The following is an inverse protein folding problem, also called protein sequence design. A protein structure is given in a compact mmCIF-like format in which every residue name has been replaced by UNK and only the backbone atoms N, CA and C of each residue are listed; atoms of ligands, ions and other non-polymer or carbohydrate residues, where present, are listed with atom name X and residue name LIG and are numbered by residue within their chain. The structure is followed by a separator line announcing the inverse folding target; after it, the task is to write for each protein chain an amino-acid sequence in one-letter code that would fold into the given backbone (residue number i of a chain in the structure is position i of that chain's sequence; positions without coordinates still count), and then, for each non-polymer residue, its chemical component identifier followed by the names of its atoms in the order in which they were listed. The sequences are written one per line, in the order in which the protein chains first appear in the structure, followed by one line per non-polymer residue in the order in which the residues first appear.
data_IF_549868337194
#
_entry.id   IF_549868337194
#
_cell.length_a   1.000
_cell.length_b   1.000
_cell.length_c   1.000
_cell.angle_alpha   90.00
_cell.angle_beta   90.00
_cell.angle_gamma   90.00
#
_symmetry.space_group_name_H-M   'P 1'
#
loop_
_entity.id
_entity.type
_entity.pdbx_description
1 polymer ?
#
# COMPACT_ATOMS: atom_id res chain seq x y z
N UNK A 1 16.02 13.57 7.23
CA UNK A 1 17.50 12.91 7.76
C UNK A 1 17.89 11.99 6.40
N UNK A 2 18.43 11.30 5.47
CA UNK A 2 19.14 10.67 4.84
C UNK A 2 18.54 8.96 5.25
N UNK A 3 18.47 8.13 4.30
CA UNK A 3 17.84 7.08 5.06
C UNK A 3 19.19 5.88 5.34
N UNK A 4 20.51 6.29 5.20
CA UNK A 4 21.78 5.93 5.98
C UNK A 4 21.55 6.44 7.20
N UNK A 5 20.85 6.89 7.68
CA UNK A 5 21.23 8.10 9.07
C UNK A 5 20.17 7.30 10.29
N UNK A 6 19.68 6.16 9.71
CA UNK A 6 18.90 5.84 10.56
C UNK A 6 19.68 5.27 12.23
N UNK A 7 18.75 5.52 13.29
CA UNK A 7 19.32 5.43 14.88
C UNK A 7 19.53 3.89 14.69
N UNK A 8 20.28 3.80 16.01
CA UNK A 8 20.46 2.23 16.67
C UNK A 8 19.29 1.85 17.09
N UNK A 9 18.89 0.24 16.47
CA UNK A 9 17.48 -0.33 15.49
C UNK A 9 17.25 -0.85 17.78
N UNK A 10 16.15 -0.17 17.87
CA UNK A 10 15.23 -0.47 19.43
C UNK A 10 14.91 -2.50 19.05
N UNK A 11 15.21 -2.88 19.99
CA UNK A 11 14.98 -4.28 20.46
C UNK A 11 13.68 -4.28 19.47
N UNK A 12 12.30 -3.74 20.27
CA UNK A 12 11.06 -4.16 19.78
C UNK A 12 10.78 -3.98 17.67
N UNK A 13 11.81 -2.80 17.32
CA UNK A 13 11.73 -2.65 16.02
C UNK A 13 12.79 -3.76 15.15
N UNK A 14 13.34 -4.10 16.21
CA UNK A 14 14.12 -5.56 15.12
C UNK A 14 13.49 -6.75 15.58
N UNK A 15 12.10 -7.00 16.33
CA UNK A 15 11.21 -7.88 16.03
C UNK A 15 10.86 -7.68 15.10
N UNK A 16 9.97 -6.16 14.95
CA UNK A 16 8.87 -6.26 13.80
C UNK A 16 9.64 -6.24 12.25
N UNK A 17 10.98 -5.67 12.66
CA UNK A 17 11.18 -6.38 11.14
C UNK A 17 11.80 -7.42 10.45
N UNK A 18 12.01 -8.44 11.71
CA UNK A 18 11.69 -9.88 11.50
C UNK A 18 10.83 -10.52 10.89
N UNK A 19 9.69 -10.13 11.51
CA UNK A 19 8.34 -10.19 10.90
C UNK A 19 8.30 -9.62 9.47
N UNK A 20 8.74 -8.64 9.10
CA UNK A 20 8.39 -8.24 7.63
C UNK A 20 9.56 -9.44 7.13
N UNK A 21 10.77 -9.20 7.01
CA UNK A 21 11.52 -10.38 6.70
C UNK A 21 11.51 -11.82 6.68
N UNK A 22 10.57 -12.41 7.56
CA UNK A 22 9.80 -13.73 7.49
C UNK A 22 8.34 -13.78 6.37
N UNK A 23 7.92 -12.79 6.20
CA UNK A 23 6.82 -12.34 5.47
C UNK A 23 7.07 -11.99 3.78
N UNK A 24 8.29 -11.72 3.54
CA UNK A 24 9.36 -11.20 2.23
C UNK A 24 9.37 -13.06 2.06
N UNK A 25 9.69 -14.13 3.39
CA UNK A 25 10.44 -15.15 2.79
C UNK A 25 9.28 -15.87 2.17
N UNK A 26 7.95 -15.86 2.35
CA UNK A 26 6.95 -16.34 1.82
C UNK A 26 6.06 -16.11 0.73
N UNK A 27 6.88 -14.91 0.04
CA UNK A 27 6.73 -14.41 -1.94
C UNK A 27 7.83 -15.61 -2.43
N UNK A 28 8.98 -16.29 -2.53
CA UNK A 28 9.54 -16.91 -2.46
C UNK A 28 9.08 -18.92 -2.55
N UNK A 29 7.86 -18.65 -1.35
CA UNK A 29 7.24 -19.91 -1.07
C UNK A 29 6.30 -19.72 -2.02
N UNK A 30 5.43 -19.15 -2.52
CA UNK A 30 4.13 -18.51 -3.18
C UNK A 30 4.54 -17.97 -4.66
N UNK A 31 5.81 -18.75 -5.67
CA UNK A 31 5.88 -18.10 -6.85
C UNK A 31 5.04 -18.04 -7.47
N UNK A 32 4.57 -16.62 -8.84
CA UNK A 32 4.12 -16.40 -9.38
C UNK A 32 3.69 -17.28 -10.66
N UNK A 33 2.69 -17.59 -10.66
CA UNK A 33 2.33 -18.68 -11.79
C UNK A 33 2.14 -18.02 -13.43
N UNK A 34 3.35 -18.75 -14.42
CA UNK A 34 3.21 -18.62 -15.68
C UNK A 34 1.79 -18.05 -16.35
N UNK A 35 1.57 -16.69 -16.34
CA UNK A 35 0.47 -16.35 -17.26
C UNK A 35 0.67 -15.38 -17.86
N UNK A 36 -0.02 -15.27 -19.29
CA UNK A 36 -0.45 -14.52 -20.38
C UNK A 36 -1.13 -13.06 -20.15
N UNK A 37 -1.70 -13.32 -18.69
CA UNK A 37 -2.75 -12.35 -18.38
C UNK A 37 -1.82 -10.99 -17.18
N UNK A 38 -2.18 -10.00 -17.86
CA UNK A 38 -1.45 -8.77 -17.58
C UNK A 38 -2.38 -8.05 -16.26
N UNK A 39 -3.25 -8.82 -15.34
CA UNK A 39 -4.16 -8.57 -14.26
C UNK A 39 -3.44 -9.76 -13.47
N UNK A 40 -3.94 -9.08 -12.17
CA UNK A 40 -3.63 -9.87 -10.93
C UNK A 40 -3.12 -11.54 -10.97
N UNK A 41 -2.13 -11.59 -10.18
CA UNK A 41 -1.57 -12.70 -10.64
C UNK A 41 -2.01 -14.22 -9.37
N UNK A 42 -2.78 -14.81 -9.69
CA UNK A 42 -3.53 -15.60 -8.27
C UNK A 42 -2.80 -16.38 -7.29
N UNK A 43 -1.55 -17.03 -7.63
CA UNK A 43 -0.68 -16.98 -6.46
C UNK A 43 -0.78 -15.94 -5.48
N UNK A 44 -0.85 -14.72 -5.44
CA UNK A 44 -1.18 -13.88 -4.32
C UNK A 44 -2.20 -14.67 -2.86
N UNK A 45 -3.28 -15.08 -3.32
CA UNK A 45 -4.01 -15.69 -2.54
C UNK A 45 -3.28 -16.83 -1.70
N UNK A 46 -2.34 -17.46 -2.05
CA UNK A 46 -1.40 -18.44 -1.11
C UNK A 46 -0.76 -17.33 -0.29
N UNK A 47 -0.12 -16.83 -1.10
CA UNK A 47 0.94 -15.50 -0.10
C UNK A 47 -0.26 -14.93 1.06
N UNK A 48 -1.19 -14.54 0.66
CA UNK A 48 -1.60 -13.79 1.81
C UNK A 48 -2.58 -14.59 2.52
N UNK A 49 -2.88 -15.91 2.41
CA UNK A 49 -3.34 -16.61 3.23
C UNK A 49 -2.20 -17.53 4.46
N UNK A 50 -1.10 -17.66 3.79
CA UNK A 50 0.16 -17.90 4.59
C UNK A 50 0.35 -16.69 5.45
N UNK A 51 0.60 -15.32 5.19
CA UNK A 51 0.59 -14.36 6.10
C UNK A 51 0.00 -15.00 7.06
N UNK A 52 -1.42 -14.63 6.93
CA UNK A 52 -2.74 -15.04 8.13
C UNK A 52 -2.63 -15.87 8.97
N UNK A 53 -2.06 -17.55 8.34
CA UNK A 53 -1.61 -18.12 9.23
C UNK A 53 -0.64 -18.32 10.23
N UNK A 54 0.35 -17.58 9.84
CA UNK A 54 1.55 -16.53 10.79
C UNK A 54 1.49 -16.01 11.48
N UNK A 55 0.50 -14.96 11.45
CA UNK A 55 0.53 -14.13 11.89
C UNK A 55 0.14 -14.35 13.53
N UNK A 56 -0.70 -15.12 14.03
CA UNK A 56 -0.98 -15.17 15.43
C UNK A 56 0.38 -15.43 15.84
N UNK A 57 1.40 -16.13 15.73
CA UNK A 57 2.33 -17.05 16.34
C UNK A 57 3.10 -15.81 16.27
N UNK A 58 3.68 -14.86 15.12
CA UNK A 58 4.66 -14.27 14.93
C UNK A 58 4.16 -13.13 16.34
N UNK A 59 2.71 -12.54 16.55
CA UNK A 59 2.30 -11.29 16.98
C UNK A 59 2.35 -12.09 18.54
N UNK A 60 2.34 -13.62 18.70
CA UNK A 60 2.25 -13.98 20.44
C UNK A 60 3.76 -13.81 20.67
N UNK A 61 4.99 -14.47 19.99
CA UNK A 61 6.35 -13.91 19.85
C UNK A 61 6.60 -13.07 20.71
N UNK A 62 5.95 -11.79 19.78
CA UNK A 62 6.16 -10.20 19.68
C UNK A 62 5.44 -9.75 21.21
N UNK A 63 4.26 -10.12 21.57
CA UNK A 63 3.37 -9.69 22.48
C UNK A 63 4.30 -10.47 24.05
N UNK A 64 4.70 -11.38 23.99
CA UNK A 64 5.46 -12.37 25.23
C UNK A 64 6.44 -11.53 25.43
N UNK A 65 7.57 -10.69 24.20
CA UNK A 65 8.89 -10.26 24.76
C UNK A 65 8.76 -8.97 25.07
N UNK A 66 7.66 -8.56 25.03
CA UNK A 66 7.54 -6.52 25.66
C UNK A 66 7.41 -7.20 26.99
N UNK A 67 8.26 -6.81 27.85
CA UNK A 67 8.18 -7.11 29.25
C UNK A 67 7.52 -5.80 30.21
N UNK A 68 7.41 -4.21 29.30
CA UNK A 68 6.59 -3.43 29.70
C UNK A 68 5.04 -3.62 29.65
N UNK A 69 4.58 -4.66 29.05
CA UNK A 69 3.16 -4.92 29.02
C UNK A 69 2.97 -5.48 30.33
N UNK A 70 1.77 -5.17 30.52
CA UNK A 70 0.94 -5.58 32.15
C UNK A 70 1.12 -7.51 32.03
N UNK A 71 1.07 -8.28 32.57
CA UNK A 71 1.25 -9.41 32.77
C UNK A 71 -0.03 -10.26 31.76
N UNK A 72 -1.18 -9.80 32.54
CA UNK A 72 -2.52 -9.72 32.11
C UNK A 72 -2.80 -9.26 30.25
N UNK A 73 -1.90 -8.94 30.00
CA UNK A 73 -1.85 -8.59 28.42
C UNK A 73 -0.84 -9.20 27.63
N UNK A 74 0.36 -10.19 28.01
CA UNK A 74 1.20 -11.15 28.01
C UNK A 74 1.07 -12.57 27.97
N UNK A 75 -0.04 -12.71 28.80
CA UNK A 75 -0.59 -14.34 28.77
C UNK A 75 -2.30 -14.87 28.71
N UNK A 76 -2.38 -15.82 28.76
CA UNK A 76 -3.91 -16.49 28.27
C UNK A 76 -4.53 -15.56 27.58
N UNK A 77 -6.06 -15.37 28.09
CA UNK A 77 -6.79 -14.52 26.76
C UNK A 77 -6.81 -13.13 26.50
N UNK A 78 -5.72 -12.77 27.57
CA UNK A 78 -5.22 -11.13 27.18
C UNK A 78 -4.61 -10.91 25.84
N UNK A 79 -3.31 -11.66 26.42
CA UNK A 79 -2.22 -12.19 24.84
C UNK A 79 -2.80 -12.40 23.90
N UNK A 80 -4.26 -13.58 24.04
CA UNK A 80 -5.04 -13.80 22.35
C UNK A 80 -5.45 -12.59 21.83
N UNK A 81 -6.44 -12.01 22.69
CA UNK A 81 -7.11 -11.23 22.46
C UNK A 81 -6.09 -9.66 21.54
N UNK A 82 -5.09 -9.27 22.74
CA UNK A 82 -4.26 -8.49 21.98
C UNK A 82 -3.52 -8.67 20.52
N UNK A 83 -3.31 -10.10 20.61
CA UNK A 83 -2.59 -10.51 19.39
C UNK A 83 -3.47 -10.36 18.14
N UNK A 84 -4.65 -10.67 18.56
CA UNK A 84 -5.88 -10.72 17.02
C UNK A 84 -5.98 -9.68 16.76
N UNK A 85 -6.29 -8.13 17.44
CA UNK A 85 -6.53 -7.14 17.10
C UNK A 85 -5.14 -6.12 16.33
N UNK A 86 -3.74 -6.52 17.32
CA UNK A 86 -2.50 -5.74 16.50
C UNK A 86 -2.58 -6.60 14.85
N UNK A 87 -2.66 -7.85 15.31
CA UNK A 87 -2.35 -8.74 13.82
C UNK A 87 -3.11 -8.62 12.76
N UNK A 88 -4.57 -8.23 12.99
CA UNK A 88 -5.02 -8.12 12.22
C UNK A 88 -5.04 -7.12 11.48
N UNK A 89 -4.56 -5.71 11.89
CA UNK A 89 -4.05 -4.19 10.82
C UNK A 89 -2.67 -5.28 10.19
N UNK A 90 -1.63 -5.75 10.26
CA UNK A 90 -0.88 -6.55 9.43
C UNK A 90 -1.17 -7.00 8.62
N UNK A 91 -2.13 -8.07 8.74
CA UNK A 91 -2.59 -9.04 7.74
C UNK A 91 -3.65 -8.17 6.69
N UNK A 92 -4.17 -7.09 7.00
CA UNK A 92 -4.72 -6.16 6.16
C UNK A 92 -3.90 -4.95 5.20
N UNK A 93 -2.48 -5.44 5.61
CA UNK A 93 -1.54 -4.65 5.18
C UNK A 93 -0.82 -4.63 3.55
N UNK A 94 -1.36 -5.75 3.18
CA UNK A 94 -0.78 -6.68 1.90
C UNK A 94 -1.47 -6.44 0.80
N UNK A 95 -2.55 -6.11 0.75
CA UNK A 95 -3.59 -6.03 -0.12
C UNK A 95 -4.61 -6.72 0.10
N UNK A 96 -5.78 -6.92 -1.26
CA UNK A 96 -6.57 -8.00 -1.09
C UNK A 96 -6.96 -9.24 -1.50
N UNK A 97 -6.93 -10.20 -0.92
CA UNK A 97 -7.05 -11.51 -1.08
C UNK A 97 -7.56 -12.12 -2.63
N UNK A 98 -9.07 -11.30 -2.77
CA UNK A 98 -10.16 -11.64 -3.82
C UNK A 98 -9.76 -11.04 -4.94
N UNK A 99 -9.52 -9.40 -4.79
CA UNK A 99 -9.80 -8.46 -5.78
C UNK A 99 -8.20 -8.66 -6.75
N UNK A 100 -7.32 -8.98 -5.83
CA UNK A 100 -5.64 -9.18 -6.00
C UNK A 100 -5.49 -7.48 -6.25
N UNK A 101 -5.82 -6.65 -5.27
CA UNK A 101 -5.07 -5.43 -5.32
C UNK A 101 -4.05 -4.82 -4.16
N UNK A 102 -3.92 -3.73 -4.26
CA UNK A 102 -3.07 -2.99 -3.29
C UNK A 102 -3.36 -1.63 -3.57
N UNK A 103 -3.19 -0.58 -2.06
CA UNK A 103 -3.58 0.61 -2.40
C UNK A 103 -3.61 1.91 -0.77
N UNK A 104 -3.53 2.77 -0.73
CA UNK A 104 -3.44 3.23 0.54
C UNK A 104 -4.73 3.40 1.34
N UNK A 105 -5.25 2.46 1.28
CA UNK A 105 -5.93 1.89 2.40
C UNK A 105 -5.11 0.59 3.46
N UNK A 106 -4.17 -0.25 2.28
CA UNK A 106 -3.59 -1.18 2.97
C UNK A 106 -2.37 -0.37 3.51
N UNK A 107 -1.84 0.23 3.07
CA UNK A 107 -0.43 1.40 3.23
C UNK A 107 -0.92 2.01 4.90
N UNK A 108 -2.08 2.35 4.70
CA UNK A 108 -2.64 3.02 6.36
C UNK A 108 -2.81 1.52 7.47
N UNK A 109 -3.27 0.34 7.01
CA UNK A 109 -3.47 -0.64 7.70
C UNK A 109 -1.56 -0.87 8.47
N UNK A 110 -0.81 -0.93 7.88
CA UNK A 110 0.60 -1.42 7.90
C UNK A 110 1.07 0.25 9.21
N UNK A 111 0.56 1.03 8.94
CA UNK A 111 0.59 1.97 9.93
C UNK A 111 0.12 1.80 11.26
N UNK A 112 -0.80 1.80 11.14
CA UNK A 112 -2.20 1.55 12.15
C UNK A 112 -1.26 0.26 13.11
N UNK A 113 -1.06 -0.84 12.51
CA UNK A 113 -0.03 -1.66 13.11
C UNK A 113 0.78 -1.49 14.03
N UNK A 114 1.71 -0.51 13.18
CA UNK A 114 2.72 0.11 14.26
C UNK A 114 1.94 1.44 15.32
N UNK A 115 1.06 1.70 14.74
CA UNK A 115 -0.09 2.80 16.20
C UNK A 115 -0.49 1.98 17.17
N UNK A 116 -0.44 0.65 17.01
CA UNK A 116 -1.05 -0.19 17.67
C UNK A 116 -0.31 -0.55 19.05
N UNK A 117 1.28 -0.64 18.74
CA UNK A 117 2.55 -0.70 19.47
C UNK A 117 2.81 0.54 19.97
N UNK A 118 2.29 1.56 19.33
CA UNK A 118 2.41 3.24 20.48
C UNK A 118 1.60 2.99 20.85
N UNK A 119 0.18 3.09 20.82
CA UNK A 119 -0.99 2.90 22.01
C UNK A 119 -0.76 2.43 23.14
N UNK A 120 0.01 1.11 22.95
CA UNK A 120 0.25 0.41 24.26
C UNK A 120 1.66 0.69 24.54
N UNK A 121 2.35 1.92 24.29
CA UNK A 121 3.29 3.07 25.50
C UNK A 121 4.55 2.29 24.69
N UNK A 122 4.71 1.31 23.58
CA UNK A 122 5.95 0.83 23.72
C UNK A 122 6.75 1.53 22.45
N UNK A 123 6.26 2.45 21.97
CA UNK A 123 6.91 3.03 20.77
C UNK A 123 7.06 4.48 21.14
N UNK A 124 7.95 5.15 21.59
CA UNK A 124 8.25 6.35 22.30
C UNK A 124 8.57 7.08 20.69
N UNK A 125 8.80 8.83 20.99
CA UNK A 125 9.04 9.04 19.95
C UNK A 125 10.29 9.45 19.47
N UNK A 126 10.98 8.65 20.33
CA UNK A 126 12.88 8.95 19.69
C UNK A 126 12.89 7.68 18.85
N UNK A 127 11.61 6.91 18.84
CA UNK A 127 11.47 5.85 17.69
C UNK A 127 11.18 6.03 16.61
N UNK A 128 10.70 7.16 16.22
CA UNK A 128 10.02 7.43 15.09
C UNK A 128 10.52 7.32 14.12
N UNK A 129 12.16 7.81 13.76
CA UNK A 129 12.99 8.27 12.92
C UNK A 129 13.26 6.41 12.58
N UNK A 130 13.56 6.01 13.36
CA UNK A 130 13.94 4.38 12.94
C UNK A 130 12.59 3.57 12.04
N UNK A 131 11.39 3.82 12.69
CA UNK A 131 10.40 3.41 12.09
C UNK A 131 10.11 3.45 10.96
N UNK A 132 10.38 4.92 10.61
CA UNK A 132 10.21 5.09 9.24
C UNK A 132 11.23 5.24 8.53
N UNK A 133 12.21 5.73 8.81
CA UNK A 133 14.00 5.27 8.20
C UNK A 133 14.42 3.54 8.11
N UNK A 134 13.82 2.56 8.64
CA UNK A 134 13.93 1.56 8.49
C UNK A 134 12.59 0.22 8.53
N UNK A 135 12.05 0.40 9.38
CA UNK A 135 10.58 -0.67 9.23
C UNK A 135 9.64 -0.30 7.99
N UNK A 136 9.61 0.98 8.21
CA UNK A 136 8.70 1.53 7.06
C UNK A 136 9.21 1.13 5.17
N UNK A 137 10.56 1.17 4.87
CA UNK A 137 11.28 1.10 3.89
C UNK A 137 11.13 -0.24 3.89
N UNK A 138 11.67 -1.19 4.46
CA UNK A 138 11.44 -2.48 5.02
C UNK A 138 10.13 -2.98 4.02
N UNK A 139 8.98 -2.30 4.57
CA UNK A 139 7.53 -2.98 4.37
C UNK A 139 7.05 -1.93 2.67
N UNK A 140 8.10 -0.72 2.19
CA UNK A 140 7.82 -0.21 0.94
C UNK A 140 8.01 -1.09 -0.09
N UNK A 141 9.39 -1.59 0.29
CA UNK A 141 10.71 -3.07 -0.40
C UNK A 141 9.80 -3.86 -1.10
N UNK A 142 8.97 -4.52 0.30
CA UNK A 142 8.06 -5.61 0.02
C UNK A 142 6.98 -5.71 -0.27
N UNK A 143 5.92 -4.57 -0.06
CA UNK A 143 5.22 -4.39 -1.15
C UNK A 143 5.11 -3.80 -2.40
N UNK A 144 6.04 -3.32 -3.08
CA UNK A 144 6.83 -2.95 -4.37
C UNK A 144 7.26 -4.19 -5.15
N UNK A 145 7.73 -5.50 -4.17
CA UNK A 145 8.35 -7.02 -4.77
C UNK A 145 6.99 -7.42 -4.52
N UNK A 146 5.73 -7.15 -4.05
CA UNK A 146 4.39 -8.17 -4.11
C UNK A 146 3.63 -7.81 -5.44
N UNK A 147 3.56 -5.99 -5.36
CA UNK A 147 2.94 -5.28 -6.55
C UNK A 147 3.95 -6.33 -8.03
N UNK A 148 5.02 -6.48 -8.05
CA UNK A 148 6.16 -6.20 -9.29
C UNK A 148 5.57 -7.71 -9.43
N UNK A 149 5.26 -8.77 -8.30
CA UNK A 149 5.74 -10.39 -8.78
C UNK A 149 4.51 -10.56 -8.87
N UNK A 150 3.00 -9.92 -8.35
CA UNK A 150 1.78 -10.66 -8.60
C UNK A 150 1.34 -9.79 -9.37
N UNK A 151 1.54 -8.50 -10.03
CA UNK A 151 0.95 -8.02 -10.81
C UNK A 151 0.18 -6.84 -10.23
N UNK A 152 0.27 -7.01 -8.79
CA UNK A 152 -1.33 -6.36 -8.03
C UNK A 152 -2.09 -4.98 -8.93
N UNK A 153 -3.45 -5.16 -8.98
CA UNK A 153 -3.86 -4.18 -9.21
C UNK A 153 -3.62 -3.00 -8.68
N UNK A 154 -4.13 -1.29 -8.93
CA UNK A 154 -4.55 -0.62 -7.91
C UNK A 154 -5.50 -0.35 -7.46
N UNK A 155 -5.61 -0.40 -5.88
CA UNK A 155 -6.93 0.00 -5.03
C UNK A 155 -7.20 1.22 -5.50
N UNK A 156 -8.38 1.63 -5.75
CA UNK A 156 -8.77 2.61 -5.88
C UNK A 156 -8.53 3.57 -6.40
N UNK A 157 -9.09 3.37 -7.72
CA UNK A 157 -8.42 4.29 -9.41
C UNK A 157 -8.84 5.92 -9.13
N UNK A 158 -7.91 6.44 -8.89
CA UNK A 158 -7.86 7.98 -9.23
C UNK A 158 -7.22 8.32 -10.38
N UNK A 159 -7.01 6.75 -11.58
CA UNK A 159 -6.04 7.04 -12.72
C UNK A 159 -5.38 7.97 -12.58
N UNK A 160 -4.83 8.39 -13.93
CA UNK A 160 -3.81 9.55 -13.79
C UNK A 160 -3.89 10.85 -12.87
N UNK A 161 -5.11 11.00 -12.22
CA UNK A 161 -4.75 12.37 -11.31
C UNK A 161 -5.12 11.35 -9.64
N UNK A 162 -4.45 11.01 -9.75
CA UNK A 162 -3.90 9.88 -8.18
C UNK A 162 -2.15 9.90 -7.89
N UNK A 163 -2.46 10.63 -6.91
CA UNK A 163 0.07 11.17 -6.58
C UNK A 163 0.55 9.62 -7.09
N UNK A 164 -0.16 8.75 -6.89
CA UNK A 164 0.60 7.16 -7.43
C UNK A 164 -0.49 6.08 -7.31
N UNK A 165 -0.05 5.14 -8.18
CA UNK A 165 -1.09 3.87 -8.37
C UNK A 165 -0.79 2.87 -7.12
N UNK A 166 -0.12 3.36 -5.81
CA UNK A 166 -0.32 2.11 -4.87
C UNK A 166 0.10 2.67 -3.50
N UNK A 167 1.12 3.89 -3.34
CA UNK A 167 1.44 4.67 -2.47
C UNK A 167 1.05 6.46 -1.89
N UNK A 168 0.99 6.47 -0.74
CA UNK A 168 1.20 7.99 -0.55
C UNK A 168 2.46 8.03 0.25
N UNK A 169 2.04 7.52 1.81
CA UNK A 169 3.10 7.75 2.54
C UNK A 169 4.60 8.11 2.27
N UNK A 170 5.13 7.06 1.66
CA UNK A 170 6.40 7.58 1.08
C UNK A 170 6.53 8.90 0.61
N UNK A 171 5.55 9.27 -0.08
CA UNK A 171 5.58 10.75 -0.73
C UNK A 171 5.74 12.08 0.83
N UNK A 172 4.99 11.46 1.46
CA UNK A 172 4.69 12.42 2.81
C UNK A 172 5.92 12.16 3.61
N UNK A 173 6.42 11.07 3.78
CA UNK A 173 7.47 11.09 4.54
C UNK A 173 8.95 11.53 3.75
N UNK A 174 8.98 11.27 2.77
CA UNK A 174 10.16 11.82 1.85
C UNK A 174 10.16 13.53 1.75
N UNK A 175 9.14 13.77 1.36
CA UNK A 175 9.16 15.42 1.52
C UNK A 175 9.35 16.02 2.94
N UNK A 176 9.46 15.30 3.54
CA UNK A 176 9.57 15.97 5.51
C UNK A 176 11.36 15.42 5.62
N UNK A 177 11.55 13.94 4.97
CA UNK A 177 12.74 14.20 4.94
C UNK A 177 13.94 15.13 4.18
N UNK A 178 13.47 15.98 3.01
CA UNK A 178 13.93 16.69 2.31
C UNK A 178 13.52 18.09 2.54
N UNK A 179 12.27 18.23 3.65
CA UNK A 179 11.72 19.39 4.12
C UNK A 179 13.16 20.98 4.07
N UNK A 180 14.20 20.73 4.64
CA UNK A 180 15.02 22.00 4.81
C UNK A 180 16.43 21.82 3.98
N UNK A 181 16.18 21.20 2.82
CA UNK A 181 17.45 20.26 2.28
C UNK A 181 18.07 21.97 1.68
N UNK A 182 19.17 21.71 1.39
CA UNK A 182 19.97 22.89 1.29
C UNK A 182 20.26 22.87 -0.08
N UNK A 183 20.07 21.95 -1.10
CA UNK A 183 20.55 21.94 -2.48
C UNK A 183 18.99 21.73 -2.85
N UNK A 184 19.23 20.32 -3.06
CA UNK A 184 17.71 19.83 -3.58
C UNK A 184 16.49 20.66 -3.56
N UNK A 185 15.95 20.71 -4.80
CA UNK A 185 14.56 21.12 -4.28
C UNK A 185 13.38 20.39 -5.54
N UNK A 186 12.14 20.42 -5.23
CA UNK A 186 11.18 19.92 -5.55
C UNK A 186 11.67 19.63 -7.69
N UNK A 187 11.68 20.58 -7.68
CA UNK A 187 11.95 20.08 -9.44
C UNK A 187 13.26 19.52 -9.47
N UNK A 188 13.85 18.34 -8.59
CA UNK A 188 14.67 17.69 -8.69
C UNK A 188 14.15 16.60 -9.27
N UNK A 189 12.86 16.23 -9.13
CA UNK A 189 12.77 14.86 -9.52
C UNK A 189 12.30 14.74 -11.05
N UNK A 190 13.23 15.41 -11.40
CA UNK A 190 13.16 15.01 -13.70
C UNK A 190 14.18 14.82 -13.74
N UNK A 191 15.82 15.07 -12.66
CA UNK A 191 16.91 15.15 -13.25
C UNK A 191 17.68 13.19 -12.80
N UNK A 192 17.49 12.83 -14.46
CA UNK A 192 17.89 11.05 -13.86
C UNK A 192 19.13 10.87 -13.50
N UNK A 193 20.16 12.37 -13.42
CA UNK A 193 21.25 12.25 -12.66
C UNK A 193 21.20 12.39 -11.08
N UNK A 194 20.27 13.09 -10.71
CA UNK A 194 20.09 13.02 -8.99
C UNK A 194 19.18 11.81 -8.48
N UNK A 195 18.43 11.14 -9.29
CA UNK A 195 17.57 10.26 -9.03
C UNK A 195 18.60 8.85 -9.05
N UNK A 196 19.43 8.89 -10.17
CA UNK A 196 20.48 7.87 -9.48
C UNK A 196 21.26 8.08 -8.14
N UNK A 197 21.83 8.87 -7.94
CA UNK A 197 22.84 9.08 -7.30
C UNK A 197 22.14 9.65 -5.67
N UNK A 198 20.29 9.83 -5.70
CA UNK A 198 20.20 10.42 -4.36
C UNK A 198 18.96 9.30 -4.30
N UNK A 199 18.39 8.96 -4.99
CA UNK A 199 17.27 7.96 -4.83
C UNK A 199 17.60 6.60 -3.47
N UNK A 200 18.75 6.02 -3.58
CA UNK A 200 19.01 5.08 -2.18
C UNK A 200 19.16 6.09 -0.22
N UNK A 201 19.22 7.14 -0.54
CA UNK A 201 19.29 8.21 0.65
C UNK A 201 17.96 8.77 0.87
N UNK A 202 16.56 8.55 0.22
CA UNK A 202 15.68 9.58 0.31
C UNK A 202 14.66 8.95 -0.18
N UNK A 203 13.33 8.53 0.37
CA UNK A 203 11.80 8.04 -0.04
C UNK A 203 11.55 8.62 -0.89
N UNK A 204 11.66 9.87 -1.17
CA UNK A 204 10.64 10.61 -2.17
C UNK A 204 11.30 10.52 -3.44
N UNK A 205 12.76 10.54 -3.97
CA UNK A 205 12.87 10.24 -4.77
C UNK A 205 13.59 8.58 -5.05
N UNK A 206 13.51 7.67 -4.22
CA UNK A 206 13.26 6.29 -4.68
C UNK A 206 11.64 6.06 -5.46
N UNK A 207 10.59 6.66 -4.85
CA UNK A 207 9.77 6.59 -5.41
C UNK A 207 9.37 6.83 -6.86
N UNK A 208 10.39 8.06 -7.01
CA UNK A 208 9.74 8.61 -8.31
C UNK A 208 11.13 7.68 -9.42
N UNK A 209 11.94 7.36 -8.86
CA UNK A 209 12.68 6.54 -9.80
C UNK A 209 12.21 5.33 -9.73
N UNK A 210 11.45 4.47 -8.64
CA UNK A 210 10.15 3.14 -8.97
C UNK A 210 9.72 3.63 -10.18
N UNK A 211 8.99 4.85 -9.98
CA UNK A 211 7.90 5.11 -10.90
C UNK A 211 8.14 5.06 -11.96
N UNK A 212 9.48 5.51 -12.86
CA UNK A 212 10.15 5.96 -13.95
C UNK A 212 10.60 4.51 -14.79
N UNK A 213 10.62 3.59 -13.39
CA UNK A 213 11.16 2.36 -13.98
C UNK A 213 9.98 1.44 -14.53
N UNK A 214 8.65 1.92 -14.06
CA UNK A 214 7.84 1.23 -14.56
C UNK A 214 7.08 1.95 -15.31
N UNK A 215 6.47 2.92 -15.82
CA UNK A 215 6.01 4.15 -16.70
C UNK A 215 7.45 4.37 -17.55
N UNK A 216 7.47 3.69 -18.85
CA UNK A 216 9.00 3.95 -19.53
C UNK A 216 8.44 4.35 -20.63
N UNK A 217 6.86 4.92 -21.38
CA UNK A 217 6.84 5.33 -22.45
C UNK A 217 6.47 6.79 -22.83
N UNK A 218 6.47 7.36 -21.35
CA UNK A 218 6.49 9.05 -21.78
C UNK A 218 7.11 9.75 -20.23
N UNK A 219 7.49 10.76 -20.12
CA UNK A 219 8.01 11.63 -19.56
C UNK A 219 6.89 11.77 -18.44
N UNK A 220 7.68 12.06 -16.85
CA UNK A 220 6.50 12.06 -15.98
C UNK A 220 5.31 12.96 -16.08
N UNK A 221 5.67 13.54 -16.56
CA UNK A 221 4.30 14.53 -16.67
C UNK A 221 2.75 14.22 -17.52
N UNK A 222 3.11 13.02 -17.91
CA UNK A 222 2.06 12.08 -19.15
C UNK A 222 1.89 10.98 -18.16
N UNK A 223 2.04 10.38 -17.41
CA UNK A 223 1.73 9.26 -16.65
C UNK A 223 1.19 9.00 -15.29
N UNK A 224 1.79 11.01 -14.56
CA UNK A 224 1.92 10.87 -13.21
C UNK A 224 2.03 12.71 -13.45
N UNK A 225 0.84 13.04 -13.89
CA UNK A 225 0.65 14.68 -14.28
C UNK A 225 0.97 15.62 -12.53
N UNK A 226 0.21 14.91 -11.16
CA UNK A 226 0.07 15.08 -10.02
C UNK A 226 1.22 15.76 -9.60
N UNK A 227 2.49 14.64 -9.44
CA UNK A 227 3.57 14.62 -9.03
C UNK A 227 4.45 15.83 -10.23
N UNK A 228 4.37 15.65 -11.05
CA UNK A 228 5.31 16.57 -11.99
C UNK A 228 4.49 18.11 -11.52
N UNK A 229 3.01 18.07 -11.61
CA UNK A 229 2.84 19.84 -10.88
C UNK A 229 3.49 20.03 -9.42
N UNK A 230 3.54 18.92 -8.66
CA UNK A 230 3.86 19.26 -7.26
C UNK A 230 5.20 19.73 -7.57
N UNK A 231 6.00 19.13 -8.17
CA UNK A 231 7.41 19.90 -8.53
C UNK A 231 8.10 20.92 -8.95
N UNK A 232 6.79 21.85 -9.58
CA UNK A 232 6.54 23.12 -9.36
C UNK A 232 6.61 23.66 -7.76
N UNK A 233 6.45 23.46 -6.98
CA UNK A 233 6.48 23.92 -5.61
C UNK A 233 7.71 24.44 -5.46
N UNK A 234 8.06 25.85 -4.81
CA UNK A 234 9.46 26.38 -4.46
C UNK A 234 10.34 25.68 -3.84
N UNK A 235 9.92 24.99 -2.77
CA UNK A 235 10.56 24.06 -1.96
C UNK A 235 9.81 22.93 -0.82
N UNK A 236 10.96 21.73 -0.25
CA UNK A 236 10.22 21.05 -0.35
C UNK A 236 9.19 20.97 1.15
N UNK A 237 9.16 21.63 1.90
CA UNK A 237 8.34 22.79 3.21
C UNK A 237 6.98 22.92 2.22
N UNK A 238 6.72 23.34 1.88
CA UNK A 238 5.57 23.74 0.61
C UNK A 238 5.08 22.22 0.19
N UNK A 239 5.83 21.20 -0.41
CA UNK A 239 5.36 19.82 -0.65
C UNK A 239 4.92 19.30 0.39
N UNK A 240 5.99 18.90 1.71
CA UNK A 240 5.78 18.73 2.60
C UNK A 240 4.58 18.87 3.49
N UNK A 241 3.47 19.89 3.14
CA UNK A 241 2.76 20.89 3.98
C UNK A 241 1.28 20.38 3.24
N UNK A 242 1.85 20.17 1.92
CA UNK A 242 0.64 20.17 0.71
C UNK A 242 0.17 18.33 1.24
N UNK A 243 1.47 17.61 1.01
CA UNK A 243 1.24 15.94 1.43
C UNK A 243 0.18 16.21 2.28
N UNK A 244 0.38 16.39 3.71
CA UNK A 244 -0.20 16.13 5.05
C UNK A 244 -1.47 16.22 4.82
N UNK A 245 -2.42 17.89 4.13
CA UNK A 245 -3.32 17.68 4.02
C UNK A 245 -3.78 17.11 3.11
N UNK A 246 -3.29 16.81 2.12
CA UNK A 246 -3.60 15.80 1.11
C UNK A 246 -3.77 14.09 1.58
N UNK A 247 -3.31 13.70 2.12
CA UNK A 247 -3.48 12.24 2.81
C UNK A 247 -4.77 12.70 3.77
N UNK A 248 -4.98 13.31 4.58
CA UNK A 248 -5.91 14.06 5.87
C UNK A 248 -7.39 13.67 4.79
N UNK A 249 -7.12 14.20 3.27
CA UNK A 249 -8.41 14.21 2.76
C UNK A 249 -8.70 13.56 1.74
N UNK A 250 -7.78 12.81 0.68
CA UNK A 250 -7.38 12.06 -0.29
C UNK A 250 -7.61 10.87 0.34
N UNK A 251 -7.02 9.81 1.71
CA UNK A 251 -6.57 8.96 2.26
C UNK A 251 -7.82 9.24 3.38
N UNK A 252 -7.39 9.35 4.84
CA UNK A 252 -8.24 9.60 6.02
C UNK A 252 -9.71 10.09 5.46
N UNK A 253 -9.90 10.94 5.00
CA UNK A 253 -11.47 11.75 4.68
C UNK A 253 -11.81 10.99 3.34
N UNK A 254 -11.48 10.02 2.84
CA UNK A 254 -12.04 9.18 1.95
C UNK A 254 -12.95 7.96 2.09
N UNK A 255 -13.90 7.80 1.89
CA UNK A 255 -15.00 6.78 2.05
C UNK A 255 -14.67 5.54 1.49
N UNK A 256 -14.25 5.62 0.54
CA UNK A 256 -13.76 4.20 -0.26
C UNK A 256 -12.67 3.50 0.61
N UNK A 257 -12.01 4.30 0.96
CA UNK A 257 -10.67 3.85 2.03
C UNK A 257 -10.94 3.36 3.07
N UNK A 258 -11.83 4.31 4.05
CA UNK A 258 -11.93 4.25 4.96
C UNK A 258 -13.16 3.11 5.49
N UNK A 259 -14.31 3.09 4.77
CA UNK A 259 -15.30 1.95 4.67
C UNK A 259 -14.88 0.54 4.84
N UNK A 260 -13.32 0.15 4.73
CA UNK A 260 -12.17 -1.16 4.95
C UNK A 260 -11.58 -0.72 6.41
N UNK A 261 -11.56 0.45 6.75
CA UNK A 261 -11.04 0.18 8.18
C UNK A 261 -11.56 -0.48 9.46
N UNK A 262 -10.27 -0.69 10.12
CA UNK A 262 -10.70 -2.05 11.10
C UNK A 262 -10.90 -1.21 12.06
N UNK A 263 -11.58 -1.51 13.25
CA UNK A 263 -11.49 -0.68 14.63
C UNK A 263 -11.55 -2.13 15.81
N UNK A 264 -10.96 -1.27 16.87
CA UNK A 264 -10.74 -2.52 18.08
C UNK A 264 -10.60 -1.15 19.36
N UNK A 265 -9.91 -2.08 20.42
CA UNK A 265 -9.85 -1.66 21.64
C UNK A 265 -8.48 -0.30 21.64
N UNK A 266 -7.81 -0.74 20.79
CA UNK A 266 -6.16 -0.01 20.42
C UNK A 266 -6.60 1.61 19.96
N UNK A 267 -7.55 0.87 18.59
CA UNK A 267 -7.99 1.75 17.48
C UNK A 267 -9.81 1.96 17.99
N UNK A 268 -9.91 2.64 18.94
CA UNK A 268 -11.49 2.43 18.80
C UNK A 268 -12.65 3.32 18.07
N UNK A 269 -13.11 3.01 17.64
CA UNK A 269 -14.83 3.52 16.65
C UNK A 269 -14.99 5.28 17.80
N UNK A 270 -15.35 6.14 16.94
CA UNK A 270 -16.16 7.41 17.72
C UNK A 270 -17.62 7.06 18.37
N UNK A 271 -17.44 7.35 19.23
CA UNK A 271 -18.98 7.62 19.42
C UNK A 271 -20.11 7.63 18.96
N UNK A 272 -21.45 6.70 18.37
CA UNK A 272 -22.19 6.96 17.27
C UNK A 272 -21.91 6.68 15.85
N UNK A 273 -21.15 5.58 15.81
CA UNK A 273 -20.73 4.60 14.25
C UNK A 273 -21.29 3.99 14.79
N UNK A 274 -22.09 3.68 13.22
CA UNK A 274 -22.76 2.29 13.29
C UNK A 274 -22.19 0.75 13.31
N UNK A 275 -22.44 -0.11 13.99
CA UNK A 275 -21.56 -1.16 13.89
C UNK A 275 -22.19 -1.89 12.21
N UNK A 276 -20.92 -2.15 11.77
CA UNK A 276 -20.93 -2.66 10.24
C UNK A 276 -21.95 -3.55 10.41
N UNK A 277 -22.56 -3.67 9.41
CA UNK A 277 -23.87 -5.03 9.05
C UNK A 277 -22.76 -5.97 8.67
N UNK A 278 -22.38 -7.05 9.64
CA UNK A 278 -21.38 -8.18 9.49
C UNK A 278 -21.62 -8.56 7.87
N UNK A 279 -20.54 -8.17 7.02
CA UNK A 279 -20.34 -9.15 5.91
C UNK A 279 -20.67 -10.67 5.84
N UNK A 280 -21.45 -11.11 5.91
CA UNK A 280 -21.28 -12.05 5.29
C UNK A 280 -19.84 -12.50 4.16
N UNK A 281 -19.11 -12.96 4.62
CA UNK A 281 -18.57 -13.33 3.64
C UNK A 281 -19.10 -14.15 2.49
N UNK A 282 -19.30 -13.68 1.48
CA UNK A 282 -19.74 -14.30 0.54
C UNK A 282 -18.94 -15.28 -0.15
N UNK A 283 -18.79 -16.28 0.35
CA UNK A 283 -17.73 -17.71 -0.18
C UNK A 283 -18.39 -17.42 -1.42
N UNK A 284 -17.78 -16.83 -2.25
CA UNK A 284 -17.90 -16.84 -3.86
C UNK A 284 -17.46 -18.20 -4.08
N UNK A 285 -18.19 -19.65 -3.67
CA UNK A 285 -17.44 -20.46 -4.32
C UNK A 285 -17.67 -20.77 -5.89
N UNK A 286 -16.67 -21.33 -6.19
CA UNK A 286 -16.44 -21.26 -7.82
C UNK A 286 -17.39 -22.35 -8.57
N UNK A 287 -17.98 -21.68 -9.06
CA UNK A 287 -18.65 -22.11 -10.80
C UNK A 287 -17.45 -22.51 -11.73
N UNK A 288 -16.75 -23.32 -12.32
CA UNK A 288 -16.86 -23.66 -13.94
C UNK A 288 -18.44 -24.05 -14.20
N UNK A 289 -18.37 -23.45 -15.16
CA UNK A 289 -19.39 -23.98 -15.86
C UNK A 289 -20.13 -22.59 -16.95
N UNK A 290 -19.77 -23.17 -18.42
CA UNK A 290 -20.34 -22.12 -19.65
C UNK A 290 -21.88 -22.12 -19.03
N UNK A 291 -22.22 -20.79 -18.92
CA UNK A 291 -23.34 -20.07 -19.73
C UNK A 291 -23.39 -18.57 -19.17
N UNK A 292 -23.44 -18.23 -19.64
CA UNK A 292 -23.64 -16.44 -19.42
C UNK A 292 -24.94 -16.20 -18.57
N UNK A 293 -25.12 -16.33 -17.42
CA UNK A 293 -25.80 -15.41 -16.50
C UNK A 293 -24.99 -14.75 -15.42
N UNK A 294 -25.46 -13.38 -15.29
CA UNK A 294 -24.55 -12.22 -14.60
C UNK A 294 -24.82 -12.65 -13.46
N UNK A 295 -23.78 -12.67 -12.60
CA UNK A 295 -23.24 -13.02 -10.97
C UNK A 295 -23.09 -11.74 -10.72
N UNK A 296 -23.43 -11.29 -9.43
CA UNK A 296 -23.17 -10.16 -8.62
C UNK A 296 -23.41 -8.69 -8.41
N UNK A 297 -24.58 -8.17 -8.02
CA UNK A 297 -25.17 -7.04 -7.70
C UNK A 297 -26.35 -6.69 -8.46
N UNK A 298 -26.91 -5.86 -7.84
CA UNK A 298 -28.03 -5.06 -7.85
C UNK A 298 -28.06 -4.48 -9.94
N UNK A 299 -28.47 -5.12 -10.68
CA UNK A 299 -28.83 -4.54 -11.89
C UNK A 299 -29.95 -3.40 -11.61
N UNK A 300 -29.15 -2.02 -12.23
CA UNK A 300 -30.18 -1.01 -12.09
C UNK A 300 -30.07 -0.65 -13.83
N UNK A 301 -31.39 -0.74 -14.79
CA UNK A 301 -31.58 -0.12 -15.65
C UNK A 301 -31.72 0.89 -15.58
N UNK A 302 -30.86 1.97 -16.66
CA UNK A 302 -31.55 3.36 -16.77
C UNK A 302 -32.68 3.35 -17.72
N UNK A 303 -32.39 4.51 -17.91
CA UNK A 303 -33.98 5.49 -18.97
C UNK A 303 -33.80 5.09 -20.28
N UNK A 304 -32.96 4.19 -20.96
CA UNK A 304 -32.21 4.19 -21.96
C UNK A 304 -32.23 2.39 -22.13
N UNK A 305 -32.02 1.80 -21.27
CA UNK A 305 -32.32 0.37 -21.22
C UNK A 305 -30.53 -0.51 -21.33
N UNK A 306 -29.72 0.67 -20.46
CA UNK A 306 -28.57 0.00 -20.38
C UNK A 306 -28.41 -0.28 -18.63
N UNK A 307 -28.11 -1.73 -18.75
CA UNK A 307 -27.69 -2.67 -17.40
C UNK A 307 -26.77 -2.04 -16.62
N UNK A 308 -26.41 -1.67 -15.80
CA UNK A 308 -25.45 -1.59 -14.77
C UNK A 308 -25.11 -2.16 -13.41
N UNK A 309 -24.87 -2.18 -13.10
CA UNK A 309 -23.89 -3.75 -12.00
C UNK A 309 -23.07 -2.43 -11.28
N UNK A 310 -24.01 -2.23 -9.46
CA UNK A 310 -24.18 -1.48 -8.47
C UNK A 310 -23.00 -2.20 -7.60
N UNK A 311 -21.95 -2.44 -7.21
CA UNK A 311 -21.56 -2.94 -5.64
C UNK A 311 -21.48 -1.55 -5.07
N UNK A 312 -21.75 -2.06 -3.43
CA UNK A 312 -22.42 -1.43 -2.61
C UNK A 312 -21.03 0.00 -2.58
N UNK A 313 -21.18 0.79 -2.08
CA UNK A 313 -20.74 2.62 -1.60
C UNK A 313 -19.25 2.48 -2.17
N UNK A 314 -18.85 3.34 -3.26
CA UNK A 314 -17.22 3.80 -2.99
C UNK A 314 -16.49 2.61 -4.27
N UNK A 315 -17.16 1.71 -4.70
CA UNK A 315 -16.07 0.96 -6.05
C UNK A 315 -16.55 1.71 -7.00
N UNK A 316 -15.40 1.98 -7.64
CA UNK A 316 -15.03 2.43 -9.26
C UNK A 316 -15.38 1.15 -9.99
N UNK A 317 -16.68 1.28 -10.22
CA UNK A 317 -17.49 0.52 -11.11
C UNK A 317 -16.96 -1.12 -11.15
N UNK A 318 -16.08 -1.57 -10.25
CA UNK A 318 -15.91 -2.78 -10.77
C UNK A 318 -14.84 -3.35 -11.84
N UNK A 319 -14.68 -2.43 -12.37
CA UNK A 319 -13.50 -2.78 -13.60
C UNK A 319 -12.29 -2.76 -13.23
N UNK A 320 -11.88 -4.33 -13.71
CA UNK A 320 -10.41 -4.63 -13.35
C UNK A 320 -9.80 -3.50 -13.68
N UNK A 321 -8.64 -2.73 -13.09
CA UNK A 321 -7.45 -2.47 -14.13
C UNK A 321 -6.18 -2.57 -14.17
N UNK A 322 -5.43 -2.88 -15.53
CA UNK A 322 -4.38 -3.94 -15.53
C UNK A 322 -3.06 -2.91 -14.96
N UNK A 323 -2.20 -3.79 -14.24
CA UNK A 323 -1.29 -3.36 -13.51
C UNK A 323 -0.23 -2.65 -14.72
N UNK A 324 0.25 -1.67 -14.25
CA UNK A 324 1.28 -0.73 -15.10
C UNK A 324 2.34 -1.60 -15.18
N UNK A 325 2.57 -2.48 -14.21
CA UNK A 325 3.74 -3.67 -14.32
C UNK A 325 3.64 -4.87 -14.62
N UNK A 326 2.32 -5.34 -15.07
CA UNK A 326 1.92 -6.77 -15.86
C UNK A 326 1.58 -5.39 -17.30
N UNK A 327 0.93 -4.79 -17.26
CA UNK A 327 1.54 -4.17 -18.93
C UNK A 327 2.99 -3.87 -19.31
N UNK A 328 3.42 -3.52 -18.44
CA UNK A 328 4.90 -3.33 -19.12
C UNK A 328 5.46 -4.42 -19.73
N UNK A 329 5.72 -5.77 -18.51
CA UNK A 329 6.03 -7.12 -19.26
C UNK A 329 5.83 -7.74 -20.09
N UNK A 330 4.11 -7.43 -20.06
CA UNK A 330 3.87 -7.75 -21.80
C UNK A 330 4.48 -7.30 -22.92
N UNK A 331 4.47 -5.87 -22.67
CA UNK A 331 4.84 -5.31 -23.39
C UNK A 331 6.34 -5.35 -24.10
N UNK A 332 7.15 -5.58 -23.31
CA UNK A 332 8.82 -6.76 -23.68
C UNK A 332 8.90 -7.53 -23.88
N UNK A 333 7.82 -8.81 -23.48
CA UNK A 333 7.38 -10.01 -24.47
C UNK A 333 6.98 -9.95 -25.83
N UNK A 334 5.95 -8.86 -26.04
CA UNK A 334 5.80 -8.47 -27.46
C UNK A 334 6.44 -7.55 -28.16
N UNK A 335 7.67 -7.12 -27.67
CA UNK A 335 8.41 -6.30 -28.57
C UNK A 335 8.06 -4.98 -29.05
N UNK A 336 7.89 -4.24 -27.64
CA UNK A 336 7.11 -2.74 -27.74
C UNK A 336 7.27 -1.76 -28.94
N UNK A 337 6.34 -1.98 -29.87
CA UNK A 337 6.16 -1.15 -30.69
C UNK A 337 6.40 0.35 -30.44
N UNK A 338 7.88 1.24 -31.21
CA UNK A 338 7.97 2.57 -30.78
C UNK A 338 7.32 3.38 -31.29
N UNK A 339 6.36 3.86 -30.45
CA UNK A 339 5.62 5.04 -30.39
C UNK A 339 6.57 6.10 -31.52
N UNK A 340 6.02 5.94 -32.88
CA UNK A 340 6.97 6.65 -33.47
C UNK A 340 6.45 8.20 -32.74
N UNK A 341 7.60 9.08 -32.74
CA UNK A 341 7.39 10.61 -32.17
C UNK A 341 6.54 11.07 -33.36
N UNK A 342 5.55 11.32 -32.62
CA UNK A 342 5.06 12.66 -34.32
C UNK A 342 5.88 13.74 -34.46
N UNK A 343 6.58 14.18 -35.21
CA UNK A 343 6.97 15.88 -35.58
C UNK A 343 6.03 16.45 -35.54
N UNK A 344 5.83 17.53 -34.13
CA UNK A 344 4.83 18.44 -34.88
C UNK A 344 6.28 19.62 -35.06
N UNK A 345 5.87 20.00 -35.88
CA UNK A 345 7.43 21.45 -36.22
C UNK A 345 5.88 22.72 -35.40
#
# INVERSE_FOLDING_TARGET
MPNSACPTLPPLIAELSKIIDKTRDLVDQHPPEKTASRFGNKSFRGFYDAVSEHAQRWGEEVVAGCKDLPKEMREGEGRGSLVKEVMGYFCESWGNRTRIDYGSGHELNFICWILCFRQLGLLPPQTYPTLVLHLFLKYLHLARHLQTTYYLEPAGSHGVWGLDDYQFLPFLFGSSQLYSHPHLRPKCIHDDDILAEFSPEYIYLDCILFINSIKTTAGLRWHSPMLDDISGAVNWEKVSTGMQRMYEKEVLGKLAVMQHFLFGTLLPATEGMSEGAGGEEEEEEGLEGVRMEVVGGKVVVDREGMRHVHSTWGECCGIKVPSAIGAREQGERQQLRKVPRIPFD
#
